data_IF_621720390286
#
_entry.id   IF_621720390286
#
_cell.length_a   1.000
_cell.length_b   1.000
_cell.length_c   1.000
_cell.angle_alpha   90.00
_cell.angle_beta   90.00
_cell.angle_gamma   90.00
#
_symmetry.space_group_name_H-M   'P 1'
#
loop_
_entity.id
_entity.type
_entity.pdbx_description
1 polymer ?
#
# COMPACT_ATOMS: atom_id res chain seq x y z
N UNK A 1 2.80 -25.07 27.48
CA UNK A 1 3.07 -23.89 26.96
C UNK A 1 3.30 -22.89 28.40
N UNK A 2 3.42 -21.80 28.44
CA UNK A 2 3.46 -20.53 29.63
C UNK A 2 2.52 -20.12 29.01
N UNK A 3 1.56 -20.01 29.85
CA UNK A 3 0.22 -19.10 29.86
C UNK A 3 0.43 -18.11 29.09
N UNK A 4 1.34 -16.95 29.80
CA UNK A 4 1.48 -15.53 29.44
C UNK A 4 1.59 -16.08 27.80
N UNK A 5 2.45 -16.58 26.95
CA UNK A 5 1.92 -16.90 25.49
C UNK A 5 1.04 -16.97 24.82
N UNK A 6 0.28 -17.89 25.14
CA UNK A 6 -1.15 -17.99 25.22
C UNK A 6 -1.91 -16.63 24.44
N UNK A 7 -1.67 -16.21 25.60
CA UNK A 7 -2.63 -14.65 25.98
C UNK A 7 -1.97 -13.91 24.87
N UNK A 8 -0.41 -13.97 24.70
CA UNK A 8 -0.16 -13.08 23.52
C UNK A 8 -0.52 -13.13 22.64
N UNK A 9 -0.39 -14.61 22.14
CA UNK A 9 -0.95 -15.47 20.48
C UNK A 9 -2.30 -14.71 20.50
N UNK A 10 -3.67 -15.06 21.53
CA UNK A 10 -4.75 -14.34 21.47
C UNK A 10 -4.41 -13.32 21.05
N UNK A 11 -4.00 -12.02 21.61
CA UNK A 11 -3.61 -10.63 21.47
C UNK A 11 -3.49 -10.47 19.92
N UNK A 12 -2.35 -10.78 19.58
CA UNK A 12 -2.32 -11.37 18.07
C UNK A 12 -2.70 -11.49 17.12
N UNK A 13 -3.75 -12.52 17.43
CA UNK A 13 -5.04 -13.12 16.29
C UNK A 13 -6.08 -12.35 16.36
N UNK A 14 -6.49 -11.78 18.08
CA UNK A 14 -7.55 -10.53 17.78
C UNK A 14 -7.21 -9.27 17.13
N UNK A 15 -6.00 -8.80 17.00
CA UNK A 15 -6.14 -7.84 16.13
C UNK A 15 -5.57 -8.25 14.13
N UNK A 16 -5.28 -9.10 14.20
CA UNK A 16 -5.35 -9.65 12.48
C UNK A 16 -7.11 -10.23 12.10
N UNK A 17 -7.44 -11.10 12.92
CA UNK A 17 -9.00 -11.38 12.60
C UNK A 17 -9.76 -9.91 11.78
N UNK A 18 -9.81 -8.61 12.72
CA UNK A 18 -10.56 -7.57 12.67
C UNK A 18 -9.44 -6.74 11.04
N UNK A 19 -8.35 -6.78 10.96
CA UNK A 19 -7.96 -5.80 9.80
C UNK A 19 -8.01 -6.42 8.52
N UNK A 20 -8.34 -5.27 7.84
CA UNK A 20 -8.54 -6.13 6.55
C UNK A 20 -7.19 -6.50 5.69
N UNK A 21 -5.62 -6.13 6.21
CA UNK A 21 -4.91 -6.49 5.81
C UNK A 21 -3.48 -6.33 6.46
N UNK A 22 -2.30 -6.90 7.07
CA UNK A 22 -1.48 -6.25 7.46
C UNK A 22 0.02 -5.91 6.59
N UNK A 23 1.24 -5.09 6.86
CA UNK A 23 2.09 -5.12 6.33
C UNK A 23 3.10 -5.28 7.49
N UNK A 24 4.38 -6.57 6.91
CA UNK A 24 5.31 -6.66 7.29
C UNK A 24 6.69 -5.78 6.96
N UNK A 25 7.38 -5.29 8.22
CA UNK A 25 8.51 -4.22 8.10
C UNK A 25 9.53 -5.08 8.96
N UNK A 26 10.31 -4.89 8.65
CA UNK A 26 11.91 -5.03 9.42
C UNK A 26 12.45 -3.94 9.89
N UNK A 27 12.55 -3.43 10.80
CA UNK A 27 13.39 -1.88 11.17
C UNK A 27 14.66 -2.15 11.84
N UNK A 28 15.27 -1.29 11.58
CA UNK A 28 16.55 -1.88 11.91
C UNK A 28 17.46 0.13 12.18
N UNK A 29 17.85 0.58 13.54
CA UNK A 29 18.78 1.36 14.00
C UNK A 29 18.10 3.03 13.85
N UNK A 30 16.12 3.16 14.19
CA UNK A 30 15.77 3.78 14.16
C UNK A 30 15.55 4.12 15.81
N UNK A 31 15.44 5.78 15.71
CA UNK A 31 15.80 6.66 16.95
C UNK A 31 14.16 6.58 17.71
N UNK A 32 14.41 6.52 18.81
CA UNK A 32 12.92 6.68 19.80
C UNK A 32 11.83 8.06 19.23
N UNK A 33 12.54 9.36 18.57
CA UNK A 33 11.89 10.08 18.04
C UNK A 33 11.10 9.37 16.73
N UNK A 34 11.83 9.00 16.00
CA UNK A 34 11.87 8.78 14.58
C UNK A 34 10.81 7.59 14.64
N UNK A 35 10.45 6.59 15.71
CA UNK A 35 9.57 5.65 15.89
C UNK A 35 8.30 6.27 16.44
N UNK A 36 8.52 7.21 17.08
CA UNK A 36 6.99 7.92 17.64
C UNK A 36 6.46 8.72 16.65
N UNK A 37 7.32 9.10 16.10
CA UNK A 37 6.94 9.99 14.45
C UNK A 37 6.28 8.83 12.79
N UNK A 38 6.80 7.62 13.54
CA UNK A 38 6.19 6.90 12.64
C UNK A 38 4.67 6.33 12.86
N UNK A 39 4.85 5.76 14.55
CA UNK A 39 3.52 5.73 14.76
C UNK A 39 2.24 6.80 14.40
N UNK A 40 2.67 7.91 15.14
CA UNK A 40 1.72 8.79 14.63
C UNK A 40 1.18 9.00 13.31
N UNK A 41 2.48 8.91 12.27
CA UNK A 41 1.59 9.38 10.65
C UNK A 41 0.69 7.85 10.64
N UNK A 42 1.39 6.72 11.14
CA UNK A 42 0.29 5.53 10.89
C UNK A 42 -1.11 5.36 11.31
N UNK A 43 -1.19 6.10 12.99
CA UNK A 43 -2.39 6.16 13.42
C UNK A 43 -3.17 7.29 12.61
N UNK A 44 -2.43 8.33 11.74
CA UNK A 44 -3.44 9.29 11.07
C UNK A 44 -3.85 8.22 10.05
N UNK A 45 -3.25 7.52 9.23
CA UNK A 45 -3.51 6.87 7.97
C UNK A 45 -4.64 5.29 8.60
N UNK A 46 -4.91 5.52 9.55
CA UNK A 46 -6.08 4.63 10.30
C UNK A 46 -5.41 3.09 10.22
N UNK A 47 -3.83 2.98 10.44
CA UNK A 47 -3.54 1.71 10.96
C UNK A 47 -2.78 1.71 12.68
N UNK A 48 -2.40 0.42 13.04
CA UNK A 48 -1.75 0.73 14.35
C UNK A 48 -0.39 -0.41 13.51
N UNK A 49 0.89 -0.06 14.75
CA UNK A 49 1.70 -0.65 14.18
C UNK A 49 2.08 -1.37 15.65
N UNK A 50 2.78 -2.60 15.77
CA UNK A 50 2.52 -3.88 16.81
C UNK A 50 4.46 -4.37 16.51
N UNK A 51 5.15 -4.23 18.00
CA UNK A 51 6.54 -5.06 17.27
C UNK A 51 6.18 -6.68 18.08
N UNK A 52 6.94 -7.68 17.49
CA UNK A 52 6.18 -9.04 17.61
C UNK A 52 7.26 -9.53 17.09
N UNK A 53 7.24 -10.54 18.06
CA UNK A 53 8.56 -11.62 18.32
C UNK A 53 8.48 -12.72 17.18
N UNK A 54 9.52 -13.10 15.80
CA UNK A 54 9.20 -13.78 15.04
C UNK A 54 8.54 -14.81 15.45
N UNK A 55 8.92 -15.95 16.17
CA UNK A 55 7.92 -16.60 16.63
C UNK A 55 6.82 -16.69 17.21
N UNK A 56 6.43 -16.01 17.43
CA UNK A 56 4.79 -16.44 18.19
C UNK A 56 4.16 -15.47 16.74
N UNK A 57 4.89 -14.35 15.94
CA UNK A 57 4.37 -14.05 14.17
C UNK A 57 3.93 -15.41 13.80
N UNK A 58 4.69 -16.49 13.38
CA UNK A 58 5.03 -17.64 12.95
C UNK A 58 3.70 -18.70 13.26
N UNK A 59 4.11 -18.62 14.38
CA UNK A 59 2.80 -19.39 15.20
C UNK A 59 1.49 -18.84 14.95
N UNK A 60 1.42 -17.66 15.01
CA UNK A 60 -0.24 -17.15 15.25
C UNK A 60 -0.64 -17.30 13.50
N UNK A 61 0.42 -16.85 12.26
CA UNK A 61 -0.05 -17.30 10.82
C UNK A 61 -0.12 -18.72 10.59
N UNK A 62 0.21 -19.63 11.09
CA UNK A 62 0.59 -21.40 10.83
C UNK A 62 -1.43 -21.35 11.12
N UNK A 63 -1.57 -21.02 12.51
CA UNK A 63 -2.76 -21.19 13.10
C UNK A 63 -3.64 -20.25 11.89
N UNK A 64 -3.46 -19.20 11.26
CA UNK A 64 -4.42 -18.95 10.03
C UNK A 64 -4.33 -19.30 8.67
N UNK A 65 -3.27 -20.16 8.71
CA UNK A 65 -3.59 -20.84 7.61
C UNK A 65 -2.05 -20.09 6.16
N UNK A 66 -1.78 -18.92 6.77
CA UNK A 66 -0.73 -18.18 6.57
C UNK A 66 0.92 -18.80 6.45
N UNK A 67 1.11 -19.43 4.84
CA UNK A 67 2.40 -19.82 5.03
C UNK A 67 3.72 -18.88 5.08
N UNK A 68 4.26 -18.58 6.49
CA UNK A 68 5.16 -17.46 6.32
C UNK A 68 6.59 -18.39 6.86
N UNK A 69 7.89 -18.59 6.75
CA UNK A 69 8.84 -18.95 7.23
C UNK A 69 9.21 -18.09 8.19
N UNK A 70 10.06 -18.83 9.18
CA UNK A 70 11.09 -18.30 10.26
C UNK A 70 12.35 -17.38 9.54
N UNK A 71 12.53 -18.00 7.86
CA UNK A 71 14.08 -17.48 7.63
C UNK A 71 13.69 -16.41 6.57
N UNK A 72 12.44 -16.34 5.94
CA UNK A 72 12.20 -14.87 5.23
C UNK A 72 11.75 -14.03 6.22
N UNK A 73 12.31 -13.84 7.29
CA UNK A 73 11.54 -12.67 8.41
C UNK A 73 13.24 -12.09 8.89
N UNK A 74 13.96 -11.47 8.45
CA UNK A 74 15.76 -10.87 8.99
C UNK A 74 14.88 -9.42 9.81
N UNK A 75 16.21 -9.52 10.68
CA UNK A 75 16.18 -8.22 11.62
C UNK A 75 14.92 -8.25 12.88
N UNK A 76 14.33 -6.98 13.57
CA UNK A 76 13.92 -6.77 13.91
C UNK A 76 12.08 -6.77 13.42
N UNK A 77 11.06 -7.27 13.09
CA UNK A 77 9.52 -7.64 12.65
C UNK A 77 8.56 -6.95 13.55
N UNK A 78 8.12 -5.68 12.96
CA UNK A 78 7.01 -4.79 13.37
C UNK A 78 5.78 -5.37 12.04
N UNK A 79 4.62 -5.33 12.66
CA UNK A 79 3.42 -5.73 11.81
C UNK A 79 2.66 -3.92 11.94
N UNK A 80 2.54 -4.05 10.65
CA UNK A 80 1.74 -2.15 10.50
C UNK A 80 -0.04 -3.10 10.28
N UNK A 81 -0.88 -3.34 10.90
CA UNK A 81 -2.58 -3.12 10.81
C UNK A 81 -2.95 -2.35 10.28
N UNK A 82 -4.22 -2.67 9.10
CA UNK A 82 -4.64 -1.67 8.84
C UNK A 82 -6.32 -2.10 9.08
N UNK A 83 -6.76 -0.58 9.85
CA UNK A 83 -8.26 -1.18 10.26
C UNK A 83 -8.96 -0.89 8.90
N UNK A 84 -9.20 0.13 8.28
CA UNK A 84 -10.00 0.84 7.23
C UNK A 84 -9.91 0.88 5.94
N UNK A 85 -8.39 1.10 6.04
CA UNK A 85 -7.34 1.90 4.59
C UNK A 85 -6.34 1.53 4.25
N UNK A 86 -5.98 -0.02 3.85
CA UNK A 86 -4.82 -0.88 3.62
C UNK A 86 -3.56 0.29 2.48
N UNK A 87 -4.29 1.04 1.88
CA UNK A 87 -3.71 1.76 1.17
C UNK A 87 -3.21 3.00 1.25
N UNK A 88 -3.77 3.54 2.12
CA UNK A 88 -3.59 5.15 3.30
C UNK A 88 -2.00 4.31 4.27
N UNK A 89 -1.95 3.19 4.33
CA UNK A 89 -1.05 2.70 5.40
C UNK A 89 0.32 2.25 4.72
N UNK A 90 -0.16 1.80 3.54
CA UNK A 90 0.74 1.70 2.87
C UNK A 90 1.70 2.38 2.18
N UNK A 91 0.71 3.47 1.61
CA UNK A 91 1.40 4.51 1.19
C UNK A 91 2.31 5.71 2.56
N UNK A 92 2.01 5.85 3.70
CA UNK A 92 2.70 6.27 4.80
C UNK A 92 3.84 5.50 5.32
N UNK A 93 3.84 4.58 5.46
CA UNK A 93 4.72 3.13 5.64
C UNK A 93 6.23 3.20 4.56
N UNK A 94 5.29 3.96 2.88
CA UNK A 94 6.40 3.76 1.91
C UNK A 94 7.23 5.34 1.70
N UNK A 95 5.97 6.35 2.36
CA UNK A 95 6.71 7.71 2.42
C UNK A 95 7.89 7.79 3.31
N UNK A 96 7.49 7.31 4.99
CA UNK A 96 8.71 7.19 5.89
C UNK A 96 9.84 6.01 5.12
N UNK A 97 10.02 5.00 4.90
CA UNK A 97 11.09 4.24 4.23
C UNK A 97 11.85 5.03 3.44
N UNK A 98 11.14 6.05 2.26
CA UNK A 98 11.50 7.21 1.66
C UNK A 98 12.26 7.69 2.10
N UNK A 99 12.03 8.25 3.15
CA UNK A 99 12.98 9.72 4.11
C UNK A 99 13.73 8.63 5.37
N UNK A 100 13.90 7.44 5.35
CA UNK A 100 14.52 6.82 6.11
C UNK A 100 15.01 5.45 5.66
N UNK A 101 16.11 5.22 4.30
CA UNK A 101 16.06 4.28 3.32
C UNK A 101 16.45 3.03 3.94
N UNK A 102 17.73 3.29 4.99
CA UNK A 102 18.12 2.12 5.79
C UNK A 102 17.89 1.42 6.56
N UNK A 103 16.61 2.53 7.62
CA UNK A 103 16.02 2.18 8.63
C UNK A 103 14.62 0.96 8.99
N UNK A 104 14.15 0.89 7.67
CA UNK A 104 12.81 0.37 7.52
C UNK A 104 12.91 -0.18 5.55
N UNK A 105 12.58 -1.54 5.86
CA UNK A 105 12.38 -2.43 5.34
C UNK A 105 11.40 -3.64 5.30
N UNK A 106 10.42 -3.32 4.38
CA UNK A 106 9.37 -4.18 3.92
C UNK A 106 9.55 -5.40 3.51
N UNK A 107 9.08 -6.14 4.32
CA UNK A 107 9.30 -7.51 3.59
C UNK A 107 8.20 -8.44 3.04
N UNK A 108 6.70 -7.70 3.04
CA UNK A 108 5.72 -8.19 2.37
C UNK A 108 4.75 -7.82 3.40
N UNK A 109 3.62 -9.02 2.89
CA UNK A 109 2.30 -8.47 3.68
C UNK A 109 1.15 -9.19 3.44
N UNK A 110 0.27 -8.88 4.32
CA UNK A 110 -1.21 -10.01 3.38
C UNK A 110 -2.50 -9.05 3.30
N UNK A 111 -3.15 -9.33 2.44
CA UNK A 111 -3.99 -8.30 2.02
C UNK A 111 -5.32 -9.43 1.14
N UNK A 112 -6.74 -9.18 1.74
CA UNK A 112 -7.71 -10.08 1.37
C UNK A 112 -7.51 -11.40 1.40
N UNK A 113 -6.70 -11.99 2.31
CA UNK A 113 -6.57 -13.57 2.28
C UNK A 113 -5.57 -13.93 1.39
N UNK A 114 -4.66 -13.08 0.57
CA UNK A 114 -3.19 -12.98 -0.52
C UNK A 114 -2.38 -12.61 -0.08
N UNK A 115 -1.49 -13.39 0.42
CA UNK A 115 0.25 -13.30 0.55
C UNK A 115 0.62 -12.09 -0.84
N UNK A 116 1.37 -11.03 0.15
CA UNK A 116 1.71 -10.24 -0.81
C UNK A 116 3.44 -9.54 -0.71
N UNK A 117 4.22 -9.82 -1.89
CA UNK A 117 4.99 -9.72 -2.11
C UNK A 117 5.97 -8.66 -1.65
N UNK A 118 7.26 -7.95 -1.60
CA UNK A 118 7.44 -6.70 -1.46
C UNK A 118 7.09 -5.62 -2.51
N UNK A 119 7.45 -6.52 -3.43
CA UNK A 119 6.91 -5.91 -5.10
C UNK A 119 5.64 -5.56 -5.19
N UNK A 120 4.81 -6.11 -4.68
CA UNK A 120 3.02 -6.39 -4.67
C UNK A 120 3.22 -5.33 -3.78
N UNK A 121 3.25 -4.81 -2.81
CA UNK A 121 3.01 -4.15 -1.62
C UNK A 121 3.36 -2.27 -1.72
N UNK A 122 4.56 -2.86 -2.71
CA UNK A 122 5.46 -1.43 -3.29
C UNK A 122 4.34 -0.75 -4.52
N UNK A 123 3.82 -2.06 -5.43
CA UNK A 123 3.24 -1.49 -6.42
C UNK A 123 1.62 -0.79 -5.77
N UNK A 124 1.14 -1.49 -4.94
CA UNK A 124 -0.35 -0.98 -3.97
C UNK A 124 0.31 0.27 -3.35
N UNK A 125 1.24 0.45 -3.09
CA UNK A 125 2.03 1.53 -2.66
C UNK A 125 1.70 3.20 -3.66
N UNK A 126 1.68 2.99 -5.02
CA UNK A 126 1.97 3.54 -5.65
C UNK A 126 0.39 4.08 -6.33
N UNK A 127 -0.24 3.10 -6.17
CA UNK A 127 -1.71 3.35 -6.44
C UNK A 127 -2.80 4.48 -5.87
N UNK A 128 -3.30 5.11 -6.91
CA UNK A 128 -4.10 6.32 -6.36
C UNK A 128 -5.06 6.12 -5.55
N UNK A 129 -5.89 7.25 -5.14
CA UNK A 129 -7.12 7.39 -4.31
C UNK A 129 -7.81 6.19 -4.83
N UNK A 130 -8.57 5.53 -3.99
CA UNK A 130 -10.11 5.06 -3.95
C UNK A 130 -11.29 5.88 -5.20
N UNK A 131 -11.20 7.24 -5.07
CA UNK A 131 -12.20 8.11 -5.79
C UNK A 131 -10.97 8.62 -6.65
N UNK A 132 -9.77 8.49 -6.80
CA UNK A 132 -9.36 9.01 -8.46
C UNK A 132 -9.44 7.66 -8.80
N UNK A 133 -8.94 6.35 -8.65
CA UNK A 133 -8.90 5.20 -9.60
C UNK A 133 -10.53 5.04 -9.96
N UNK A 134 -11.88 5.51 -9.07
CA UNK A 134 -12.82 5.33 -9.87
C UNK A 134 -13.25 6.42 -10.87
N UNK A 135 -12.58 7.43 -10.95
CA UNK A 135 -12.53 8.62 -11.58
C UNK A 135 -11.78 7.81 -12.96
N UNK A 136 -10.41 7.42 -12.84
CA UNK A 136 -9.76 6.74 -14.11
C UNK A 136 -10.77 5.75 -14.57
N UNK A 137 -11.19 4.98 -14.26
CA UNK A 137 -12.11 3.75 -14.82
C UNK A 137 -12.79 4.54 -15.34
N UNK A 138 -13.85 5.38 -14.73
CA UNK A 138 -15.20 5.86 -15.29
C UNK A 138 -14.21 6.44 -16.83
N UNK A 139 -13.31 7.38 -16.92
CA UNK A 139 -12.80 8.34 -17.79
C UNK A 139 -12.42 6.89 -19.11
N UNK A 140 -12.01 6.10 -18.56
CA UNK A 140 -11.51 4.79 -19.72
C UNK A 140 -12.47 4.40 -20.56
N UNK A 141 -13.77 4.20 -19.51
CA UNK A 141 -15.16 3.96 -20.19
C UNK A 141 -15.67 4.66 -21.05
N UNK A 142 -15.08 6.11 -21.20
CA UNK A 142 -15.90 7.38 -21.62
C UNK A 142 -14.84 7.39 -22.77
N UNK A 143 -13.64 7.09 -22.31
CA UNK A 143 -12.18 7.06 -23.81
C UNK A 143 -13.09 7.08 -25.05
N UNK A 144 -13.59 6.02 -25.51
CA UNK A 144 -14.08 5.39 -26.87
C UNK A 144 -14.61 6.34 -27.76
N UNK A 145 -15.91 7.11 -26.76
CA UNK A 145 -16.86 8.17 -27.06
C UNK A 145 -15.90 9.63 -27.65
N UNK A 146 -14.77 9.67 -26.84
CA UNK A 146 -14.53 11.28 -26.87
C UNK A 146 -13.70 11.28 -27.68
N UNK A 147 -12.78 10.03 -27.79
CA UNK A 147 -11.70 9.90 -28.91
C UNK A 147 -12.94 9.57 -30.59
N UNK A 148 -13.61 9.75 -30.67
CA UNK A 148 -14.07 9.58 -32.19
C UNK A 148 -14.67 10.75 -31.86
N UNK A 149 -15.29 11.62 -30.79
CA UNK A 149 -15.85 13.11 -31.22
C UNK A 149 -15.01 13.62 -31.42
N UNK A 150 -13.49 13.47 -31.15
CA UNK A 150 -11.86 14.05 -31.15
C UNK A 150 -11.57 13.96 -32.27
N UNK A 151 -12.06 13.01 -33.45
CA UNK A 151 -11.80 12.55 -34.95
C UNK A 151 -12.95 13.61 -35.30
N UNK A 152 -13.63 13.53 -35.07
CA UNK A 152 -14.53 14.43 -36.37
C UNK A 152 -14.34 15.38 -36.14
N UNK A 153 -14.15 16.54 -34.77
CA UNK A 153 -13.93 17.62 -34.13
C UNK A 153 -12.46 18.09 -35.27
N UNK A 154 -11.77 17.17 -35.03
CA UNK A 154 -10.66 17.44 -35.64
C UNK A 154 -10.24 17.46 -37.44
N UNK A 155 -11.16 16.62 -38.42
CA UNK A 155 -11.57 16.43 -39.37
C UNK A 155 -11.86 17.78 -39.73
N UNK A 156 -12.68 18.81 -38.83
CA UNK A 156 -13.25 19.98 -39.09
C UNK A 156 -12.89 20.82 -38.71
N UNK A 157 -11.74 20.75 -37.89
CA UNK A 157 -11.11 22.27 -38.08
C UNK A 157 -9.66 21.83 -38.97
N UNK A 158 -9.27 20.95 -39.32
CA UNK A 158 -8.30 21.14 -39.99
C UNK A 158 -8.24 21.40 -41.13
N UNK A 159 -9.48 21.94 -41.79
CA UNK A 159 -9.75 22.61 -42.99
C UNK A 159 -9.72 24.29 -42.38
N UNK A 160 -9.78 24.29 -41.26
CA UNK A 160 -10.02 25.66 -40.79
C UNK A 160 -8.45 26.22 -40.90
N UNK A 161 -7.58 25.50 -40.10
CA UNK A 161 -6.00 25.07 -40.09
C UNK A 161 -5.38 25.62 -41.42
N UNK A 162 -5.97 25.03 -42.51
CA UNK A 162 -5.45 24.87 -43.56
C UNK A 162 -5.79 26.35 -44.16
N UNK A 163 -6.80 27.17 -44.09
CA UNK A 163 -7.37 28.10 -44.75
C UNK A 163 -6.07 29.67 -44.09
N UNK A 164 -6.06 29.11 -42.36
CA UNK A 164 -5.59 30.39 -41.73
C UNK A 164 -4.21 30.62 -42.10
N UNK A 165 -3.59 29.40 -42.37
CA UNK A 165 -2.27 29.16 -43.07
C UNK A 165 -1.81 29.29 -43.96
N UNK A 166 -2.93 29.28 -44.68
CA UNK A 166 -2.56 30.12 -46.40
C UNK A 166 -2.99 31.55 -46.60
N UNK A 167 -3.67 32.16 -45.31
CA UNK A 167 -4.08 33.68 -45.16
C UNK A 167 -2.39 34.34 -44.52
N UNK A 168 -1.89 33.55 -43.44
CA UNK A 168 -0.78 33.91 -42.78
C UNK A 168 0.20 34.01 -44.06
N UNK A 169 0.18 33.23 -45.15
CA UNK A 169 1.55 33.17 -45.93
C UNK A 169 1.55 34.25 -47.05
N UNK A 170 0.34 35.18 -46.85
CA UNK A 170 0.25 36.10 -48.29
C UNK A 170 0.33 37.84 -47.45
#
# INVERSE_FOLDING_TARGET
MLAEKELFLNEVKGKIDPSIGFVLASYRGINANGFASFRNRLVEAGGDFFVIKKRVFVKAAKDLELSYAVDELEGHVGLAFAKDNFLALTKALYAFKNENVDTLKVIGGHFEGKKCSEQDVETISKLPSQDEMRAQFLGLLAAPMTQTLGVVQAMLTSVIYCLDNKANKE
#
